data_IF_992852649780
#
_entry.id   IF_992852649780
#
_cell.length_a   1.000
_cell.length_b   1.000
_cell.length_c   1.000
_cell.angle_alpha   90.00
_cell.angle_beta   90.00
_cell.angle_gamma   90.00
#
_symmetry.space_group_name_H-M   'P 1'
#
loop_
_entity.id
_entity.type
_entity.pdbx_description
1 polymer ?
#
# COMPACT_ATOMS: atom_id res chain seq x y z
N UNK A 1 13.24 -11.64 -21.58
CA UNK A 1 12.63 -11.08 -21.17
C UNK A 1 12.47 -10.02 -19.86
N UNK A 2 13.26 -9.80 -19.98
CA UNK A 2 13.44 -8.80 -19.25
C UNK A 2 13.21 -7.74 -19.24
N UNK A 3 12.90 -6.97 -19.78
CA UNK A 3 12.64 -5.63 -19.57
C UNK A 3 11.40 -5.64 -18.90
N UNK A 4 11.15 -6.49 -18.42
CA UNK A 4 9.94 -6.07 -17.62
C UNK A 4 10.28 -5.49 -16.26
N UNK A 5 11.24 -5.82 -16.24
CA UNK A 5 11.84 -5.39 -14.78
C UNK A 5 12.25 -3.84 -14.87
N UNK A 6 12.37 -3.20 -15.77
CA UNK A 6 12.77 -2.07 -15.79
C UNK A 6 12.16 -0.72 -15.91
N UNK A 7 12.04 -0.01 -15.38
CA UNK A 7 10.96 0.52 -15.06
C UNK A 7 11.12 2.27 -16.36
N UNK A 8 9.90 2.59 -17.18
CA UNK A 8 10.42 3.65 -17.87
C UNK A 8 10.29 4.75 -17.71
N UNK A 9 11.18 5.64 -17.94
CA UNK A 9 11.62 6.60 -17.84
C UNK A 9 10.48 7.81 -17.62
N UNK A 10 10.08 8.66 -16.51
CA UNK A 10 9.51 9.24 -16.11
C UNK A 10 8.15 8.55 -14.72
N UNK A 11 8.56 6.82 -14.57
CA UNK A 11 7.50 6.57 -14.52
C UNK A 11 7.86 6.58 -12.75
N UNK A 12 6.71 6.67 -11.41
CA UNK A 12 6.98 6.90 -10.35
C UNK A 12 7.11 6.25 -9.21
N UNK A 13 8.01 6.30 -8.78
CA UNK A 13 8.08 4.70 -7.90
C UNK A 13 6.72 4.60 -6.90
N UNK A 14 6.49 5.91 -6.21
CA UNK A 14 5.04 6.44 -4.92
C UNK A 14 3.73 5.64 -5.72
N UNK A 15 3.44 6.04 -7.10
CA UNK A 15 2.47 5.79 -8.02
C UNK A 15 2.61 3.52 -7.89
N UNK A 16 3.80 3.53 -8.59
CA UNK A 16 3.89 1.94 -8.61
C UNK A 16 3.49 1.38 -7.08
N UNK A 17 4.10 1.74 -5.71
CA UNK A 17 4.26 1.61 -4.88
C UNK A 17 2.33 1.73 -4.48
N UNK A 18 1.68 2.56 -4.60
CA UNK A 18 0.18 2.73 -4.15
C UNK A 18 -0.71 2.07 -5.26
N UNK A 19 0.10 1.80 -6.15
CA UNK A 19 -0.62 1.19 -7.47
C UNK A 19 -0.52 -0.98 -6.60
N UNK A 20 0.21 -1.21 -6.50
CA UNK A 20 0.66 -2.08 -5.93
C UNK A 20 -0.35 -2.54 -4.45
N UNK A 21 -0.31 -1.34 -3.50
CA UNK A 21 -1.13 -1.89 -2.37
C UNK A 21 -2.48 -1.83 -2.82
N UNK A 22 -2.95 -1.15 -3.74
CA UNK A 22 -4.19 -1.02 -3.88
C UNK A 22 -4.84 -2.54 -4.91
N UNK A 23 -4.00 -2.70 -5.52
CA UNK A 23 -4.28 -4.44 -5.91
C UNK A 23 -4.10 -5.22 -4.94
N UNK A 24 -3.73 -5.60 -3.74
CA UNK A 24 -3.55 -6.31 -3.03
C UNK A 24 -4.86 -5.92 -2.39
N UNK A 25 -5.17 -5.14 -1.81
CA UNK A 25 -6.36 -4.41 -1.24
C UNK A 25 -7.58 -5.29 -2.24
N UNK A 26 -7.57 -4.84 -2.52
CA UNK A 26 -8.74 -5.23 -4.01
C UNK A 26 -8.65 -6.78 -4.16
N UNK A 27 -7.68 -6.90 -4.01
CA UNK A 27 -8.20 -8.85 -4.13
C UNK A 27 -8.53 -9.73 -2.82
N UNK A 28 -8.48 -8.43 -1.42
CA UNK A 28 -8.76 -9.40 -0.01
C UNK A 28 -10.12 -8.69 0.38
N UNK A 29 -10.86 -7.39 0.01
CA UNK A 29 -11.57 -7.17 0.58
C UNK A 29 -13.36 -7.80 -0.46
N UNK A 30 -14.31 -7.22 0.24
CA UNK A 30 -15.93 -7.62 -0.09
C UNK A 30 -15.92 -6.38 -0.71
N UNK A 31 -15.75 -5.07 -0.21
CA UNK A 31 -16.24 -4.12 -0.90
C UNK A 31 -15.81 -3.18 -1.50
N UNK A 32 -14.92 -3.41 -2.52
CA UNK A 32 -13.81 -2.67 -3.66
C UNK A 32 -14.50 -1.20 -3.76
N UNK A 33 -15.82 -1.18 -4.02
CA UNK A 33 -15.67 0.54 -4.03
C UNK A 33 -15.34 1.38 -2.51
N UNK A 34 -15.02 1.34 -1.32
CA UNK A 34 -14.53 1.24 -0.33
C UNK A 34 -13.19 1.88 -0.27
N UNK A 35 -12.54 1.20 -1.22
CA UNK A 35 -11.01 1.14 -1.10
C UNK A 35 -10.06 2.23 -1.81
N UNK A 36 -9.26 3.36 -0.83
CA UNK A 36 -8.86 4.30 -0.82
C UNK A 36 -7.35 4.46 -0.84
N UNK A 37 -6.74 4.39 -1.44
CA UNK A 37 -5.42 4.59 -1.08
C UNK A 37 -4.15 5.78 -1.63
N UNK A 38 -3.68 6.58 -0.28
CA UNK A 38 -3.52 7.75 -0.85
C UNK A 38 -1.84 7.36 -0.62
N UNK A 39 -1.29 8.38 -1.07
CA UNK A 39 0.22 8.30 -0.95
C UNK A 39 0.85 9.56 0.16
N UNK A 40 1.31 9.75 1.00
CA UNK A 40 1.18 11.52 1.99
C UNK A 40 2.83 11.17 1.92
N UNK A 41 3.53 12.81 1.40
CA UNK A 41 5.18 12.68 1.98
C UNK A 41 5.10 13.49 3.10
N UNK A 42 6.31 12.72 3.87
CA UNK A 42 6.67 13.32 4.81
C UNK A 42 8.20 13.22 5.46
N UNK A 43 8.68 13.87 4.68
CA UNK A 43 9.80 14.41 4.90
C UNK A 43 10.60 13.47 3.70
N UNK A 44 11.24 12.23 3.84
CA UNK A 44 12.06 11.53 2.64
C UNK A 44 11.42 10.28 2.41
N UNK A 45 10.20 10.17 3.74
CA UNK A 45 9.11 8.79 4.00
C UNK A 45 7.86 9.43 3.10
N UNK A 46 7.20 8.50 2.65
CA UNK A 46 5.83 8.78 2.00
C UNK A 46 5.01 7.54 2.44
N UNK A 47 4.08 7.92 3.26
CA UNK A 47 3.27 7.03 3.81
C UNK A 47 2.06 6.41 2.76
N UNK A 48 1.81 5.17 2.80
CA UNK A 48 0.60 4.60 2.21
C UNK A 48 -0.41 4.60 2.70
N UNK A 49 -1.50 4.98 2.90
CA UNK A 49 -2.59 5.02 3.66
C UNK A 49 -3.44 4.32 3.02
N UNK A 50 -3.61 3.01 2.99
CA UNK A 50 -4.88 2.00 3.19
C UNK A 50 -6.03 2.68 3.68
N UNK A 51 -7.26 2.84 3.07
CA UNK A 51 -8.67 2.88 3.89
C UNK A 51 -9.87 2.34 3.14
N UNK A 52 -10.27 1.20 3.87
CA UNK A 52 -11.17 -0.22 3.41
C UNK A 52 -12.38 0.66 4.64
N UNK A 53 -13.49 -0.51 3.77
CA UNK A 53 -14.38 -0.45 4.95
C UNK A 53 -14.42 -1.38 6.30
N UNK A 54 -15.28 -1.02 7.08
CA UNK A 54 -14.63 -1.69 8.79
C UNK A 54 -14.59 -2.81 8.18
N UNK A 55 -15.88 -3.37 7.90
CA UNK A 55 -15.80 -4.60 7.86
C UNK A 55 -14.29 -5.95 6.84
N UNK A 56 -13.82 -4.82 6.13
CA UNK A 56 -12.99 -5.13 5.17
C UNK A 56 -11.37 -5.37 6.37
N UNK A 57 -11.74 -4.65 7.33
CA UNK A 57 -9.73 -4.34 7.95
C UNK A 57 -9.48 -5.71 8.70
N UNK A 58 -10.26 -6.53 8.70
CA UNK A 58 -9.38 -7.77 9.35
C UNK A 58 -8.86 -8.47 7.94
N UNK A 59 -9.36 -8.53 7.28
CA UNK A 59 -9.47 -9.03 5.73
C UNK A 59 -8.04 -8.97 5.11
N UNK A 60 -7.51 -7.23 5.53
CA UNK A 60 -6.08 -6.61 4.82
C UNK A 60 -4.98 -6.68 5.59
N UNK A 61 -5.66 -6.76 6.90
CA UNK A 61 -4.60 -7.00 7.97
C UNK A 61 -4.56 -8.51 7.83
N UNK A 62 -5.21 -9.03 7.72
CA UNK A 62 -5.03 -10.84 8.49
C UNK A 62 -5.13 -11.49 9.13
N UNK A 63 -4.94 -13.30 9.24
CA UNK A 63 -4.64 -13.45 10.46
C UNK A 63 -3.54 -13.08 11.58
N UNK A 64 -3.75 -13.00 12.40
CA UNK A 64 -2.71 -12.77 13.59
C UNK A 64 -1.68 -11.18 12.41
N UNK A 65 -2.12 -10.38 11.61
CA UNK A 65 -1.71 -8.92 10.73
C UNK A 65 -0.31 -9.79 9.63
N UNK A 66 -0.38 -11.08 9.74
CA UNK A 66 0.64 -11.67 8.42
C UNK A 66 0.28 -10.49 6.86
N UNK A 67 -0.78 -10.62 6.71
CA UNK A 67 -0.98 -9.72 5.36
C UNK A 67 -0.39 -8.81 5.80
N UNK A 68 -0.91 -7.36 6.43
CA UNK A 68 -0.10 -6.35 6.84
C UNK A 68 1.25 -6.69 6.78
N UNK A 69 2.01 -7.70 7.71
CA UNK A 69 3.16 -7.44 8.08
C UNK A 69 3.86 -7.94 6.47
N UNK A 70 3.41 -8.84 5.35
CA UNK A 70 3.69 -8.93 4.57
C UNK A 70 4.02 -7.42 3.57
N UNK A 71 2.67 -7.20 3.69
CA UNK A 71 3.24 -5.50 2.74
C UNK A 71 3.96 -4.70 3.03
N UNK A 72 4.24 -4.67 4.32
CA UNK A 72 5.05 -3.75 4.99
C UNK A 72 6.60 -4.69 4.52
N UNK A 73 6.85 -5.91 4.39
CA UNK A 73 7.69 -6.22 4.44
C UNK A 73 8.54 -5.87 2.75
N UNK A 74 7.45 -5.72 1.84
CA UNK A 74 7.48 -5.63 0.29
C UNK A 74 7.85 -4.31 0.48
N UNK A 75 7.21 -3.24 1.10
CA UNK A 75 7.68 -2.05 0.75
C UNK A 75 8.81 -1.53 1.67
N UNK A 76 9.32 -2.53 2.59
CA UNK A 76 10.46 -2.44 2.97
C UNK A 76 11.84 -2.54 2.23
N UNK A 77 11.20 -3.35 1.61
CA UNK A 77 12.41 -3.91 0.12
C UNK A 77 12.20 -2.80 -0.47
N UNK A 78 11.28 -2.59 -1.17
CA UNK A 78 11.26 -1.20 -2.49
C UNK A 78 12.27 -0.46 -2.08
N UNK A 79 11.61 -0.15 -0.53
CA UNK A 79 12.59 1.26 0.14
C UNK A 79 14.18 1.46 -0.02
N UNK A 80 14.37 0.04 0.14
CA UNK A 80 16.38 0.09 -0.10
C UNK A 80 16.50 0.05 -1.31
N UNK A 81 15.75 -0.54 -2.24
CA UNK A 81 15.48 -0.44 -3.67
C UNK A 81 15.72 1.14 -4.40
N UNK A 82 14.53 1.16 -3.98
CA UNK A 82 14.39 2.95 -4.74
C UNK A 82 15.06 4.10 -3.81
N UNK A 83 15.86 3.97 -2.83
CA UNK A 83 16.29 4.58 -2.27
C UNK A 83 15.27 5.83 -1.31
N UNK A 84 14.09 5.24 -1.41
CA UNK A 84 12.93 6.04 -1.24
C UNK A 84 12.00 5.55 -0.07
N UNK A 85 12.01 6.21 1.53
CA UNK A 85 11.26 5.49 2.59
C UNK A 85 9.42 5.34 1.66
N UNK A 86 9.32 4.13 2.68
CA UNK A 86 7.62 4.10 2.34
C UNK A 86 6.82 3.34 4.02
N UNK A 87 6.26 3.69 4.07
CA UNK A 87 5.59 3.22 5.72
C UNK A 87 3.81 2.66 4.88
N UNK A 88 3.42 1.65 5.89
CA UNK A 88 1.81 1.47 5.48
C UNK A 88 0.87 2.10 6.61
N UNK A 89 0.20 2.46 6.05
CA UNK A 89 -1.10 2.48 7.88
C UNK A 89 -2.24 2.37 7.56
N UNK A 90 -2.78 1.38 7.96
CA UNK A 90 -4.52 1.01 7.17
C UNK A 90 -5.22 1.44 8.39
N UNK A 91 -6.17 1.80 8.10
CA UNK A 91 -7.43 2.67 8.73
C UNK A 91 -8.79 2.01 7.94
N UNK A 92 -9.77 2.31 8.53
CA UNK A 92 -11.18 1.93 8.86
C UNK A 92 -11.72 3.46 7.86
N UNK A 93 -12.80 2.72 6.58
CA UNK A 93 -13.24 4.04 6.31
C UNK A 93 -14.15 4.71 7.15
N UNK A 94 -14.04 6.00 7.14
CA UNK A 94 -14.64 6.89 8.31
C UNK A 94 -14.25 7.02 9.50
N UNK A 95 -13.06 6.87 9.58
CA UNK A 95 -12.20 6.94 10.80
C UNK A 95 -11.64 8.41 11.08
N UNK A 96 -12.86 9.14 11.55
CA UNK A 96 -12.42 10.40 11.95
C UNK A 96 -10.82 10.99 12.34
N UNK A 97 -9.66 9.88 13.01
CA UNK A 97 -8.39 10.19 13.01
C UNK A 97 -7.52 10.03 11.87
N UNK A 98 -8.58 9.27 11.38
CA UNK A 98 -7.56 9.09 9.72
C UNK A 98 -7.58 10.29 8.82
#
# INVERSE_FOLDING_TARGET
MTQATQLPAGENPVKNMTDLVTEIALALVDDPDSVVVEAIAEGDCTVIRLRVSPSDVGKVIGKQGRTARSMRTILSAASMKLKHRFSLDIVEMGDPSS
#
